data_IF_520925795620
#
_entry.id   IF_520925795620
#
_cell.length_a   1.000
_cell.length_b   1.000
_cell.length_c   1.000
_cell.angle_alpha   90.00
_cell.angle_beta   90.00
_cell.angle_gamma   90.00
#
_symmetry.space_group_name_H-M   'P 1'
#
loop_
_entity.id
_entity.type
_entity.pdbx_description
1 polymer ?
#
# COMPACT_ATOMS: atom_id res chain seq x y z
N UNK A 1 17.18 12.96 18.66
CA UNK A 1 15.88 12.15 18.44
C UNK A 1 15.27 12.49 17.56
N UNK A 2 15.21 11.07 16.69
CA UNK A 2 14.30 11.07 14.99
C UNK A 2 12.74 11.85 15.41
N UNK A 3 11.78 12.45 14.80
CA UNK A 3 10.71 12.59 15.34
C UNK A 3 10.04 11.43 13.86
N UNK A 4 10.07 10.64 14.72
CA UNK A 4 9.09 9.71 13.67
C UNK A 4 7.64 9.58 13.90
N UNK A 5 6.89 10.33 13.58
CA UNK A 5 4.74 10.55 13.78
C UNK A 5 4.59 9.13 13.76
N UNK A 6 3.89 9.03 14.97
CA UNK A 6 2.88 7.38 14.33
C UNK A 6 1.80 8.07 13.30
N UNK A 7 1.59 6.42 12.59
CA UNK A 7 0.00 7.02 11.76
C UNK A 7 -0.71 6.02 12.67
N UNK A 8 -1.87 6.02 12.91
CA UNK A 8 -2.79 5.43 12.86
C UNK A 8 -3.62 5.09 11.93
N UNK A 9 -3.91 4.02 11.27
CA UNK A 9 -4.80 3.73 9.82
C UNK A 9 -5.77 2.57 10.59
N UNK A 10 -7.17 2.34 10.37
CA UNK A 10 -8.28 2.01 10.09
C UNK A 10 -8.17 0.98 9.04
N UNK A 11 -7.75 -0.21 8.98
CA UNK A 11 -8.26 -1.25 7.88
C UNK A 11 -8.84 -2.54 8.24
N UNK A 12 -9.89 -2.52 7.43
CA UNK A 12 -10.49 -3.88 7.70
C UNK A 12 -9.64 -5.43 8.04
N UNK A 13 -9.90 -5.83 9.17
CA UNK A 13 -9.15 -7.08 9.58
C UNK A 13 -8.56 -8.24 8.47
N UNK A 14 -10.10 -8.28 7.85
CA UNK A 14 -9.81 -9.67 6.66
C UNK A 14 -8.68 -8.91 5.58
N UNK A 15 -8.38 -7.77 4.96
CA UNK A 15 -7.84 -7.16 4.23
C UNK A 15 -6.51 -7.08 4.86
N UNK A 16 -6.19 -6.81 6.04
CA UNK A 16 -4.99 -6.64 6.44
C UNK A 16 -4.43 -7.72 7.13
N UNK A 17 -5.17 -9.06 7.21
CA UNK A 17 -4.27 -10.52 7.12
C UNK A 17 -3.84 -10.75 5.96
N UNK A 18 -4.50 -10.65 4.59
CA UNK A 18 -4.50 -11.03 3.18
C UNK A 18 -3.37 -10.01 2.82
N UNK A 19 -3.46 -8.75 2.80
CA UNK A 19 -2.28 -8.04 2.46
C UNK A 19 -0.85 -8.30 3.38
N UNK A 20 -1.11 -8.76 4.56
CA UNK A 20 0.04 -9.04 5.64
C UNK A 20 0.86 -10.35 4.63
N UNK A 21 -0.32 -11.48 4.77
CA UNK A 21 0.39 -12.72 4.05
C UNK A 21 1.20 -12.41 2.84
N UNK A 22 0.79 -11.80 1.62
CA UNK A 22 1.33 -11.27 0.53
C UNK A 22 2.32 -10.59 0.38
N UNK A 23 2.59 -9.59 1.64
CA UNK A 23 3.72 -8.93 2.16
C UNK A 23 4.73 -9.26 2.34
N UNK A 24 4.52 -10.23 3.44
CA UNK A 24 5.26 -11.41 3.72
C UNK A 24 6.11 -12.63 2.90
N UNK A 25 5.53 -13.09 2.41
CA UNK A 25 6.21 -13.96 1.25
C UNK A 25 6.80 -13.15 0.06
N UNK A 26 6.65 -11.81 0.19
CA UNK A 26 8.00 -10.86 -0.76
C UNK A 26 8.67 -10.33 0.63
N UNK A 27 9.14 -10.98 1.77
CA UNK A 27 10.22 -10.19 2.76
C UNK A 27 9.81 -9.26 3.09
N UNK A 28 8.30 -8.49 3.19
CA UNK A 28 7.99 -7.06 3.76
C UNK A 28 6.78 -7.20 4.34
N UNK A 29 7.00 -6.43 5.44
CA UNK A 29 5.77 -6.52 6.52
C UNK A 29 5.49 -5.18 5.93
N UNK A 30 4.15 -4.84 6.10
CA UNK A 30 2.98 -4.07 6.06
C UNK A 30 3.23 -2.43 6.39
N UNK A 31 4.54 -1.90 7.83
CA UNK A 31 5.16 -0.55 7.66
C UNK A 31 5.89 -0.52 6.63
N UNK A 32 6.78 -1.47 6.39
CA UNK A 32 7.73 -1.21 4.87
C UNK A 32 6.67 -0.95 3.35
N UNK A 33 5.92 -1.68 3.22
CA UNK A 33 5.43 -1.41 2.25
C UNK A 33 4.51 -0.37 1.95
N UNK A 34 3.83 0.22 3.38
CA UNK A 34 2.89 1.57 3.02
C UNK A 34 4.25 3.06 3.15
N UNK A 35 4.83 2.26 3.52
CA UNK A 35 6.15 3.64 3.45
C UNK A 35 6.81 3.18 1.96
N UNK A 36 6.73 2.16 1.42
CA UNK A 36 7.11 2.06 0.07
C UNK A 36 6.28 3.13 -1.10
N UNK A 37 4.57 2.56 -0.47
CA UNK A 37 3.67 3.36 -1.34
C UNK A 37 3.59 4.93 -1.44
N UNK A 38 4.14 5.00 -0.21
CA UNK A 38 3.93 6.86 -0.02
C UNK A 38 5.42 7.05 -0.54
N UNK A 39 6.58 6.78 -0.96
CA UNK A 39 7.49 7.30 -1.28
C UNK A 39 6.97 7.68 -3.12
N UNK A 40 6.39 5.86 -3.34
CA UNK A 40 6.05 5.89 -4.76
C UNK A 40 4.91 7.22 -4.89
N UNK A 41 4.06 7.48 -4.34
CA UNK A 41 3.02 8.46 -4.59
C UNK A 41 4.11 10.12 -4.79
N UNK A 42 4.95 10.92 -3.55
CA UNK A 42 5.64 11.56 -3.82
C UNK A 42 6.28 11.92 -5.24
N UNK A 43 7.42 10.60 -5.31
CA UNK A 43 8.22 10.36 -6.75
C UNK A 43 7.11 10.61 -7.89
N UNK A 44 6.01 9.97 -8.19
CA UNK A 44 4.94 10.02 -9.70
C UNK A 44 4.45 11.25 -8.99
N UNK A 45 4.18 12.25 -8.37
CA UNK A 45 3.11 13.39 -7.91
C UNK A 45 1.65 13.16 -7.83
N UNK A 46 1.33 12.32 -7.79
CA UNK A 46 0.00 11.01 -8.06
C UNK A 46 -0.47 9.65 -7.77
N UNK A 47 -0.91 9.37 -7.92
CA UNK A 47 -1.58 7.87 -7.00
C UNK A 47 -1.22 6.92 -8.00
N UNK A 48 0.14 5.70 -7.19
CA UNK A 48 0.88 4.76 -8.28
C UNK A 48 0.08 4.05 -8.22
N UNK A 49 -1.50 3.55 -8.86
CA UNK A 49 -2.05 2.77 -8.88
C UNK A 49 -3.00 3.31 -10.74
N UNK A 50 -3.30 2.17 -11.16
CA UNK A 50 -4.01 2.09 -12.37
C UNK A 50 -5.60 2.36 -12.21
N UNK A 51 -6.26 3.65 -12.01
CA UNK A 51 -7.28 3.88 -11.55
C UNK A 51 -8.20 3.49 -12.65
N UNK A 52 -8.93 2.79 -12.54
CA UNK A 52 -10.28 1.78 -13.72
C UNK A 52 -11.19 1.91 -12.80
N UNK A 53 -12.20 2.93 -13.60
CA UNK A 53 -13.44 2.36 -13.31
C UNK A 53 -13.76 1.18 -14.19
N UNK A 54 -13.56 -0.60 -13.40
CA UNK A 54 -14.29 -1.48 -13.95
C UNK A 54 -14.96 -1.54 -15.12
N UNK A 55 -13.98 -1.75 -16.47
CA UNK A 55 -14.40 -2.43 -17.43
C UNK A 55 -13.21 -2.98 -18.36
N UNK A 56 -12.75 -4.36 -18.19
CA UNK A 56 -12.11 -4.85 -19.02
C UNK A 56 -13.05 -4.55 -20.22
N UNK A 57 -12.52 -4.13 -21.15
CA UNK A 57 -13.02 -4.42 -22.85
C UNK A 57 -12.39 -5.47 -23.10
N UNK A 58 -12.43 -7.09 -23.19
CA UNK A 58 -11.60 -7.65 -23.42
C UNK A 58 -12.23 -7.49 -25.06
N UNK A 59 -11.02 -7.10 -25.74
CA UNK A 59 -11.14 -7.03 -27.15
C UNK A 59 -10.09 -8.77 -28.10
#
# INVERSE_FOLDING_TARGET
>A
MANTPVTNMRIDPELKEEASQVLEALGLNLTTAVTMFLKEVVRVQGLPLAMRLGKEEED
#
